data_IF_748351583337
#
_entry.id   IF_748351583337
#
_cell.length_a   1.000
_cell.length_b   1.000
_cell.length_c   1.000
_cell.angle_alpha   90.00
_cell.angle_beta   90.00
_cell.angle_gamma   90.00
#
_symmetry.space_group_name_H-M   'P 1'
#
loop_
_entity.id
_entity.type
_entity.pdbx_description
1 polymer ?
#
# COMPACT_ATOMS: atom_id res chain seq x y z
N UNK A 1 -2.76 22.10 -2.90
CA UNK A 1 -1.99 21.63 -2.06
C UNK A 1 -0.38 21.05 -2.98
N UNK A 2 1.02 20.97 -2.29
CA UNK A 2 1.83 20.44 -2.88
C UNK A 2 1.76 18.82 -3.22
N UNK A 3 2.18 18.67 -3.84
CA UNK A 3 2.32 17.17 -4.13
C UNK A 3 3.17 16.04 -3.04
N UNK A 4 4.38 17.14 -2.43
CA UNK A 4 4.73 16.44 -1.26
C UNK A 4 4.00 15.85 0.14
N UNK A 5 3.19 16.69 0.42
CA UNK A 5 2.03 16.90 1.58
C UNK A 5 0.75 15.79 1.50
N UNK A 6 1.06 15.86 -0.26
CA UNK A 6 -0.22 14.68 -0.59
C UNK A 6 0.28 13.42 -0.60
N UNK A 7 1.59 12.81 -0.26
CA UNK A 7 1.95 11.54 -0.38
C UNK A 7 2.64 11.64 0.86
N UNK A 8 2.63 13.20 2.07
CA UNK A 8 2.99 12.45 3.43
C UNK A 8 1.38 12.18 3.71
N UNK A 9 0.21 13.05 3.52
CA UNK A 9 -0.47 12.27 3.91
C UNK A 9 -1.48 10.97 3.81
N UNK A 10 -0.90 10.55 2.32
CA UNK A 10 -1.05 9.18 1.69
C UNK A 10 -0.66 7.86 2.67
N UNK A 11 0.86 8.36 3.13
CA UNK A 11 1.54 7.24 3.77
C UNK A 11 1.28 7.55 4.85
N UNK A 12 0.52 8.77 5.98
CA UNK A 12 -0.21 8.46 7.35
C UNK A 12 -1.26 8.00 7.33
N UNK A 13 -2.13 7.70 6.41
CA UNK A 13 -3.30 7.21 6.25
C UNK A 13 -2.63 5.73 5.88
N UNK A 14 -2.29 5.31 5.04
CA UNK A 14 -1.28 4.16 4.97
C UNK A 14 -0.81 2.99 6.09
N UNK A 15 -0.16 4.32 6.85
CA UNK A 15 0.54 3.47 8.41
C UNK A 15 -0.75 3.37 9.24
N UNK A 16 -1.53 3.91 8.90
CA UNK A 16 -2.73 4.12 9.88
C UNK A 16 -3.73 2.69 9.91
N UNK A 17 -3.70 2.52 8.04
CA UNK A 17 -4.31 1.12 8.53
C UNK A 17 -4.14 -0.10 8.78
N UNK A 18 -2.71 -0.12 8.32
CA UNK A 18 -1.72 -1.01 9.17
C UNK A 18 -1.41 -1.44 10.36
N UNK A 19 -1.65 -0.87 11.22
CA UNK A 19 -2.00 -0.56 12.30
C UNK A 19 -3.44 -1.33 13.05
N UNK A 20 -4.39 -0.66 12.18
CA UNK A 20 -6.04 -1.69 12.17
C UNK A 20 -5.34 -2.91 11.79
N UNK A 21 -4.68 -3.18 10.93
CA UNK A 21 -5.14 -5.16 10.39
C UNK A 21 -3.59 -5.66 11.58
N UNK A 22 -2.83 -4.91 11.89
CA UNK A 22 -2.07 -5.77 13.23
C UNK A 22 -2.34 -6.42 14.24
N UNK A 23 -3.70 -5.97 14.57
CA UNK A 23 -4.40 -6.13 16.22
C UNK A 23 -5.89 -6.10 15.40
N UNK A 24 -6.30 -7.02 14.60
CA UNK A 24 -7.87 -7.05 14.58
C UNK A 24 -8.85 -6.99 15.55
N UNK A 25 -8.33 -8.01 16.83
CA UNK A 25 -8.89 -7.80 17.93
C UNK A 25 -9.19 -7.00 18.77
N UNK A 26 -8.12 -6.43 18.87
CA UNK A 26 -8.00 -4.34 19.81
C UNK A 26 -8.82 -4.11 18.97
N UNK A 27 -9.09 -3.68 17.52
CA UNK A 27 -9.96 -2.66 16.60
C UNK A 27 -10.70 -3.32 16.31
N UNK A 28 -11.82 -4.08 17.08
CA UNK A 28 -13.15 -4.61 16.62
C UNK A 28 -13.93 -3.41 16.75
N UNK A 29 -13.51 -2.46 17.63
CA UNK A 29 -14.89 -1.19 17.95
C UNK A 29 -14.52 -0.28 16.90
N UNK A 30 -13.43 -0.45 16.08
CA UNK A 30 -13.63 0.52 14.41
C UNK A 30 -13.74 -0.01 13.13
N UNK A 31 -14.13 -1.53 13.55
CA UNK A 31 -14.96 -2.02 12.11
C UNK A 31 -16.45 -1.90 12.36
N UNK A 32 -17.29 -0.80 13.37
CA UNK A 32 -18.92 -0.03 13.20
C UNK A 32 -18.68 0.86 14.10
N UNK A 33 -19.02 2.16 12.92
CA UNK A 33 -20.28 2.01 12.44
C UNK A 33 -19.45 1.64 10.81
N UNK A 34 -18.15 1.72 10.45
CA UNK A 34 -17.35 1.83 9.43
C UNK A 34 -16.47 1.08 9.16
N UNK A 35 -15.71 0.62 8.13
CA UNK A 35 -14.61 -0.23 7.94
C UNK A 35 -13.39 0.67 7.72
N UNK A 36 -13.39 1.40 9.04
CA UNK A 36 -11.57 2.29 8.76
C UNK A 36 -10.69 1.77 8.00
N UNK A 37 -10.47 0.80 8.44
CA UNK A 37 -8.53 0.09 8.30
C UNK A 37 -8.93 -0.10 6.73
N UNK A 38 -9.90 -0.41 6.14
CA UNK A 38 -9.87 -0.80 4.54
C UNK A 38 -10.29 0.75 3.83
N UNK A 39 -10.95 1.81 4.86
CA UNK A 39 -10.81 3.18 4.04
C UNK A 39 -9.79 4.05 4.11
N UNK A 40 -9.29 3.62 5.19
CA UNK A 40 -7.76 4.42 5.16
C UNK A 40 -6.87 3.84 4.56
N UNK A 41 -6.55 2.86 3.96
CA UNK A 41 -5.77 1.80 3.21
C UNK A 41 -6.22 2.10 1.85
N UNK A 42 -7.67 2.80 1.33
CA UNK A 42 -8.31 3.10 0.45
C UNK A 42 -7.86 4.05 -0.14
N UNK A 43 -8.25 5.17 0.54
CA UNK A 43 -7.71 6.47 0.97
C UNK A 43 -5.81 7.18 1.11
N UNK A 44 -5.18 6.07 1.65
CA UNK A 44 -3.95 6.10 1.56
C UNK A 44 -3.01 5.87 0.07
N UNK A 45 -3.68 4.51 -0.80
CA UNK A 45 -3.52 4.07 -1.58
C UNK A 45 -3.57 5.31 -3.10
N UNK A 46 -4.51 5.74 -2.92
CA UNK A 46 -5.20 7.10 -3.72
C UNK A 46 -4.11 8.22 -3.53
N UNK A 47 -4.26 8.66 -2.77
CA UNK A 47 -3.18 9.58 -2.40
C UNK A 47 -1.53 9.63 -2.76
N UNK A 48 -1.37 8.30 -2.37
CA UNK A 48 0.25 7.55 -3.32
C UNK A 48 0.43 7.78 -4.45
N UNK A 49 -0.71 7.90 -5.19
CA UNK A 49 -0.45 8.38 -6.59
C UNK A 49 0.28 9.50 -7.53
N UNK A 50 0.34 10.46 -5.71
CA UNK A 50 1.40 11.89 -6.11
C UNK A 50 2.55 11.64 -6.21
N UNK A 51 3.49 10.31 -5.37
CA UNK A 51 4.98 10.37 -6.35
C UNK A 51 5.53 9.72 -7.10
N UNK A 52 4.12 9.98 -8.20
CA UNK A 52 4.35 9.97 -10.23
C UNK A 52 4.90 11.62 -10.37
N UNK A 53 4.30 12.06 -9.41
CA UNK A 53 4.86 13.85 -9.53
C UNK A 53 6.13 14.47 -9.16
N UNK A 54 6.03 13.70 -7.86
CA UNK A 54 7.43 14.28 -7.05
C UNK A 54 8.81 14.05 -7.31
N UNK A 55 9.12 12.32 -8.29
CA UNK A 55 10.40 11.67 -8.27
C UNK A 55 10.96 12.32 -9.54
N UNK A 56 12.31 12.31 -9.92
CA UNK A 56 12.90 12.56 -11.04
C UNK A 56 12.31 11.95 -11.91
N UNK A 57 12.22 13.02 -13.56
CA UNK A 57 11.66 12.50 -14.42
C UNK A 57 12.57 11.67 -15.39
N UNK A 58 12.81 10.76 -15.32
CA UNK A 58 13.41 9.64 -16.09
C UNK A 58 12.69 8.01 -17.11
N UNK A 59 13.72 7.55 -17.09
CA UNK A 59 12.71 6.29 -18.03
C UNK A 59 12.48 5.20 -16.88
N UNK A 60 13.04 5.25 -15.59
CA UNK A 60 12.90 3.98 -14.73
C UNK A 60 11.58 5.02 -13.71
N UNK A 61 11.34 6.16 -13.63
CA UNK A 61 10.30 6.84 -12.81
C UNK A 61 8.94 6.92 -14.28
N UNK A 62 9.20 6.59 -15.45
CA UNK A 62 8.00 6.48 -16.40
C UNK A 62 7.71 5.10 -16.23
N UNK A 63 8.62 3.76 -15.86
CA UNK A 63 7.53 2.68 -15.84
C UNK A 63 7.59 2.80 -14.67
N UNK A 64 7.67 3.08 -13.18
CA UNK A 64 7.51 3.06 -11.88
C UNK A 64 5.96 3.94 -11.53
N UNK A 65 5.73 5.05 -12.91
CA UNK A 65 4.57 5.20 -12.80
C UNK A 65 3.45 4.85 -13.17
N UNK A 66 3.93 4.03 -14.38
CA UNK A 66 2.89 3.52 -14.47
C UNK A 66 2.40 1.96 -13.83
N UNK A 67 3.45 1.10 -13.06
CA UNK A 67 3.24 0.04 -12.29
C UNK A 67 2.13 0.57 -10.71
N UNK A 68 2.91 1.83 -10.69
CA UNK A 68 1.97 2.82 -9.54
C UNK A 68 0.58 2.81 -9.51
N UNK A 69 0.19 3.21 -10.93
CA UNK A 69 -0.96 3.85 -11.43
C UNK A 69 -2.22 2.54 -11.46
N UNK A 70 -1.48 1.31 -11.78
CA UNK A 70 -1.58 -0.06 -11.63
C UNK A 70 -2.09 -0.80 -10.69
N UNK A 71 -0.82 -0.49 -9.33
CA UNK A 71 -1.50 -1.06 -8.45
C UNK A 71 -2.44 -0.11 -7.59
N UNK A 72 -2.59 1.07 -7.82
CA UNK A 72 -3.49 1.91 -7.02
C UNK A 72 -5.03 1.26 -7.86
N UNK A 73 -4.76 1.42 -9.41
CA UNK A 73 -6.35 0.94 -9.68
C UNK A 73 -6.51 -0.91 -9.03
N UNK A 74 -5.75 -1.47 -9.03
CA UNK A 74 -6.10 -2.67 -8.43
C UNK A 74 -5.93 -2.00 -6.74
N UNK A 75 -5.41 -2.25 -5.79
CA UNK A 75 -6.23 -1.38 -4.79
C UNK A 75 -6.91 -0.83 -4.51
N UNK A 76 -7.76 -0.12 -5.26
CA UNK A 76 -9.22 0.43 -5.14
C UNK A 76 -10.53 -1.02 -5.45
N UNK A 77 -9.67 -1.70 -6.22
CA UNK A 77 -10.48 -3.38 -6.16
C UNK A 77 -10.56 -4.23 -5.12
N UNK A 78 -9.36 -3.94 -5.08
CA UNK A 78 -9.26 -4.62 -3.43
C UNK A 78 -9.85 -4.36 -1.93
N UNK A 79 -10.22 -3.15 -1.73
CA UNK A 79 -10.64 -2.16 -0.75
C UNK A 79 -12.32 -2.52 -1.05
N UNK A 80 -12.60 -2.37 -2.12
CA UNK A 80 -14.04 -2.31 -2.85
C UNK A 80 -14.39 -4.16 -2.29
N UNK A 81 -14.09 -4.80 -2.20
CA UNK A 81 -13.84 -6.28 -2.40
C UNK A 81 -13.93 -6.32 -0.83
N UNK A 82 -13.05 -5.96 -0.02
CA UNK A 82 -12.79 -6.32 1.62
C UNK A 82 -14.52 -5.30 2.11
N UNK A 83 -14.79 -4.00 1.45
CA UNK A 83 -16.17 -3.54 2.18
C UNK A 83 -17.43 -4.24 1.66
N UNK A 84 -17.44 -4.67 0.83
CA UNK A 84 -18.75 -5.94 0.00
C UNK A 84 -18.13 -7.10 1.52
N UNK A 85 -17.22 -7.30 1.68
CA UNK A 85 -17.08 -8.82 2.23
C UNK A 85 -17.12 -8.27 4.15
N UNK A 86 -17.18 -7.08 4.74
CA UNK A 86 -17.47 -6.05 5.75
C UNK A 86 -18.95 -6.11 6.03
N UNK A 87 -19.58 -5.72 4.73
CA UNK A 87 -21.09 -5.35 4.51
C UNK A 87 -22.08 -6.57 5.12
N UNK A 88 -21.67 -7.56 4.94
CA UNK A 88 -21.85 -9.24 5.69
C UNK A 88 -22.26 -9.51 7.38
N UNK A 89 -21.30 -8.43 7.31
CA UNK A 89 -21.62 -8.41 9.25
C UNK A 89 -21.02 -9.37 10.29
N UNK A 90 -22.17 -10.56 10.93
CA UNK A 90 -21.86 -11.32 11.47
C UNK A 90 -21.68 -12.95 10.03
N UNK A 91 -22.35 -12.49 9.28
CA UNK A 91 -23.08 -13.57 8.10
C UNK A 91 -21.73 -14.71 7.77
N UNK A 92 -20.84 -14.86 8.22
CA UNK A 92 -19.80 -15.84 8.08
C UNK A 92 -20.17 -16.97 6.86
N UNK A 93 -21.20 -17.73 7.19
CA UNK A 93 -21.91 -18.09 5.66
C UNK A 93 -21.50 -17.53 4.73
N UNK A 94 -22.10 -16.25 4.29
CA UNK A 94 -22.58 -15.20 3.44
C UNK A 94 -21.01 -14.81 2.80
N UNK A 95 -20.05 -14.99 3.60
CA UNK A 95 -18.78 -14.62 3.19
C UNK A 95 -17.71 -15.46 2.77
N UNK A 96 -17.92 -16.38 3.43
CA UNK A 96 -17.69 -17.61 3.05
C UNK A 96 -17.51 -18.09 1.45
N UNK A 97 -19.24 -17.80 1.03
CA UNK A 97 -19.77 -18.21 0.11
C UNK A 97 -18.99 -16.95 -1.39
N UNK A 98 -18.95 -15.58 -0.81
CA UNK A 98 -18.22 -15.05 -1.57
C UNK A 98 -16.92 -15.39 -1.61
N UNK A 99 -15.99 -15.95 -0.74
CA UNK A 99 -14.63 -15.78 -0.69
C UNK A 99 -14.58 -16.95 -1.99
N UNK A 100 -15.53 -18.12 -1.93
CA UNK A 100 -14.88 -19.33 -2.51
C UNK A 100 -15.82 -18.73 -4.33
N UNK A 101 -16.53 -18.01 -4.65
CA UNK A 101 -17.06 -17.38 -5.47
C UNK A 101 -15.55 -16.63 -6.00
N UNK A 102 -15.40 -15.48 -5.58
CA UNK A 102 -13.91 -15.00 -5.93
C UNK A 102 -12.78 -15.98 -6.23
N UNK A 103 -12.28 -17.03 -5.30
CA UNK A 103 -11.57 -17.51 -5.70
C UNK A 103 -11.53 -18.51 -7.01
N UNK A 104 -12.77 -18.85 -7.02
CA UNK A 104 -13.21 -19.62 -8.31
C UNK A 104 -13.67 -18.74 -9.84
N UNK A 105 -13.15 -17.36 -9.69
CA UNK A 105 -13.12 -16.49 -10.69
C UNK A 105 -11.77 -15.37 -11.25
N UNK A 106 -11.06 -15.91 -12.17
CA UNK A 106 -9.25 -15.78 -12.09
C UNK A 106 -9.37 -14.35 -12.54
N UNK A 107 -10.26 -13.58 -13.00
CA UNK A 107 -10.39 -12.59 -13.73
C UNK A 107 -10.59 -11.23 -12.77
N UNK A 108 -11.22 -11.87 -11.48
CA UNK A 108 -11.16 -10.88 -10.26
C UNK A 108 -10.13 -11.15 -9.82
N UNK A 109 -9.90 -12.65 -8.90
CA UNK A 109 -8.68 -12.46 -8.33
C UNK A 109 -7.39 -12.01 -8.03
N UNK A 110 -6.76 -12.47 -9.78
CA UNK A 110 -5.62 -12.20 -10.18
C UNK A 110 -5.49 -10.91 -10.02
N UNK A 111 -5.99 -9.85 -10.78
CA UNK A 111 -5.68 -8.57 -11.16
C UNK A 111 -6.41 -7.66 -9.77
N UNK A 112 -7.46 -8.56 -8.82
CA UNK A 112 -7.93 -7.17 -7.55
C UNK A 112 -7.38 -7.88 -6.18
N UNK A 113 -6.61 -9.47 -6.33
CA UNK A 113 -6.76 -9.95 -4.76
C UNK A 113 -4.75 -10.33 -4.60
N UNK A 114 -4.78 -11.10 -5.61
CA UNK A 114 -3.25 -11.83 -5.54
C UNK A 114 -2.22 -10.80 -6.17
N UNK A 115 -2.25 -10.36 -7.20
CA UNK A 115 -0.97 -9.45 -8.11
C UNK A 115 -1.21 -8.10 -7.81
N UNK A 116 -2.57 -7.57 -8.29
CA UNK A 116 -2.68 -6.01 -8.64
C UNK A 116 -2.27 -5.48 -7.54
N UNK A 117 -2.87 -5.64 -5.93
CA UNK A 117 -2.43 -4.74 -4.78
C UNK A 117 -1.16 -4.23 -5.07
N UNK A 118 -0.37 -5.51 -4.95
CA UNK A 118 1.48 -5.40 -4.99
C UNK A 118 1.70 -4.71 -5.90
N UNK A 119 1.38 -4.23 -6.89
CA UNK A 119 2.10 -3.39 -7.91
C UNK A 119 2.06 -2.01 -7.08
N UNK A 120 1.59 -1.45 -6.22
CA UNK A 120 1.49 -0.67 -5.54
C UNK A 120 2.92 -0.22 -4.97
N UNK A 121 3.29 -1.50 -4.03
CA UNK A 121 4.56 -1.20 -3.42
C UNK A 121 5.60 -1.76 -4.23
N UNK A 122 5.61 -2.41 -5.90
CA UNK A 122 6.56 -2.59 -6.63
C UNK A 122 6.74 -0.90 -7.08
N UNK A 123 5.90 -0.17 -7.67
CA UNK A 123 5.78 0.77 -8.35
C UNK A 123 6.43 1.59 -7.23
N UNK A 124 6.35 1.61 -5.89
CA UNK A 124 6.82 2.88 -5.31
C UNK A 124 8.52 2.45 -4.94
N UNK A 125 8.47 1.31 -4.86
CA UNK A 125 10.18 0.69 -4.74
C UNK A 125 11.00 1.08 -6.18
N UNK A 126 10.28 0.93 -7.30
CA UNK A 126 10.76 1.07 -8.17
C UNK A 126 11.36 2.60 -8.57
N UNK A 127 10.34 3.59 -8.18
CA UNK A 127 10.57 4.99 -7.85
C UNK A 127 11.37 5.18 -6.86
N UNK A 128 12.37 4.32 -5.26
CA UNK A 128 13.22 4.31 -5.06
C UNK A 128 14.27 3.77 -5.61
N UNK A 129 14.23 3.01 -6.01
CA UNK A 129 15.40 2.45 -6.81
C UNK A 129 16.14 4.02 -7.88
N UNK A 130 16.01 4.91 -8.28
CA UNK A 130 16.40 5.91 -8.88
C UNK A 130 17.52 6.75 -7.85
N UNK A 131 17.20 6.13 -6.66
CA UNK A 131 18.04 7.03 -5.13
C UNK A 131 19.20 5.98 -4.73
N UNK A 132 19.38 4.47 -5.49
CA UNK A 132 20.06 4.11 -4.72
C UNK A 132 21.63 4.14 -4.48
N UNK A 133 22.03 4.61 -5.33
CA UNK A 133 23.63 5.35 -5.48
C UNK A 133 23.30 6.39 -4.90
N UNK A 134 22.38 7.41 -4.45
CA UNK A 134 22.83 8.97 -3.58
C UNK A 134 22.18 8.89 -2.24
N UNK A 135 20.84 7.85 -2.27
CA UNK A 135 20.24 7.39 -0.63
C UNK A 135 20.15 5.96 -0.63
N UNK A 136 21.11 5.61 -0.52
CA UNK A 136 20.99 3.93 -0.49
C UNK A 136 20.44 3.66 0.57
N UNK A 137 20.61 3.28 1.53
CA UNK A 137 19.83 3.53 2.78
C UNK A 137 18.67 3.64 2.90
N UNK A 138 17.89 4.68 2.69
CA UNK A 138 16.58 5.09 2.44
C UNK A 138 15.97 4.34 1.17
N UNK A 139 16.46 4.10 -0.15
CA UNK A 139 15.78 3.28 -1.22
C UNK A 139 16.17 1.98 -0.38
N UNK A 140 17.33 1.47 -0.07
CA UNK A 140 16.93 -0.09 0.31
C UNK A 140 16.05 -0.06 1.41
N UNK A 141 15.54 0.41 2.18
CA UNK A 141 14.48 0.31 3.12
C UNK A 141 13.24 0.27 2.69
N UNK A 142 12.95 0.91 1.33
CA UNK A 142 11.70 0.82 0.61
C UNK A 142 11.81 -0.81 -0.50
N UNK A 143 13.13 -0.83 -1.37
CA UNK A 143 12.87 -1.80 -2.12
C UNK A 143 13.18 -3.37 -1.31
N UNK A 144 13.42 -3.24 -0.19
CA UNK A 144 13.67 -4.88 0.98
C UNK A 144 12.55 -4.22 1.72
N UNK A 145 11.74 -3.49 2.76
CA UNK A 145 10.46 -3.25 3.67
C UNK A 145 9.30 -3.80 2.20
N UNK A 146 9.28 -3.32 0.65
CA UNK A 146 7.96 -3.91 -0.11
C UNK A 146 7.58 -4.96 0.20
N UNK A 147 8.34 -6.46 -0.39
CA UNK A 147 8.57 -7.68 -0.27
C UNK A 147 8.41 -8.40 1.17
N UNK A 148 9.11 -7.55 2.18
CA UNK A 148 8.47 -7.94 3.66
C UNK A 148 7.23 -7.84 3.95
N UNK A 149 6.45 -6.49 3.55
CA UNK A 149 5.38 -6.40 3.87
C UNK A 149 4.49 -7.54 3.70
N UNK A 150 4.62 -8.07 2.04
CA UNK A 150 4.05 -9.36 1.57
C UNK A 150 4.17 -10.82 2.07
N UNK A 151 5.71 -11.09 2.32
CA UNK A 151 5.86 -11.66 3.20
C UNK A 151 5.54 -12.32 4.16
N UNK A 152 5.75 -11.18 5.24
CA UNK A 152 4.64 -11.17 6.73
C UNK A 152 3.90 -11.43 6.74
N UNK A 153 2.93 -10.76 5.72
CA UNK A 153 1.65 -11.54 5.99
C UNK A 153 1.04 -12.51 5.30
N UNK A 154 1.32 -13.13 4.13
CA UNK A 154 1.03 -14.12 3.99
C UNK A 154 1.65 -15.39 4.08
N UNK A 155 2.99 -15.22 4.46
CA UNK A 155 3.78 -16.74 4.94
C UNK A 155 3.74 -16.59 6.20
N UNK A 156 4.51 -16.01 6.77
CA UNK A 156 4.15 -15.35 8.00
C UNK A 156 2.81 -15.36 8.99
N UNK A 157 1.98 -14.80 8.76
CA UNK A 157 0.77 -14.61 9.05
C UNK A 157 0.71 -13.95 10.05
N UNK A 158 2.26 -12.88 10.10
CA UNK A 158 1.88 -12.32 11.52
C UNK A 158 1.86 -10.84 11.42
N UNK A 159 0.65 -10.58 11.59
CA UNK A 159 0.35 -8.82 11.74
C UNK A 159 0.86 -7.73 12.17
N UNK A 160 2.08 -8.09 13.56
CA UNK A 160 3.20 -7.01 14.09
C UNK A 160 3.90 -7.18 13.00
N UNK A 161 4.62 -7.95 12.61
CA UNK A 161 5.78 -8.21 11.46
C UNK A 161 5.68 -7.30 10.16
N UNK A 162 4.10 -7.61 9.94
CA UNK A 162 3.66 -6.98 8.74
C UNK A 162 3.71 -5.24 8.60
N UNK A 163 3.32 -4.72 10.16
CA UNK A 163 3.32 -3.66 10.06
C UNK A 163 4.44 -3.07 10.54
N UNK A 164 5.30 -3.32 11.07
CA UNK A 164 7.05 -3.49 11.61
C UNK A 164 7.76 -3.15 9.62
N UNK A 165 7.31 -3.98 8.92
CA UNK A 165 7.73 -4.03 7.36
C UNK A 165 6.95 -3.21 6.56
N UNK A 166 5.72 -2.17 6.63
CA UNK A 166 5.47 -1.04 6.72
C UNK A 166 6.04 0.34 6.81
N UNK A 167 6.25 0.40 8.18
CA UNK A 167 6.82 1.02 8.88
C UNK A 167 8.36 0.98 7.94
N UNK A 168 9.11 0.78 8.01
CA UNK A 168 10.60 0.38 7.54
C UNK A 168 10.53 0.86 6.26
N UNK A 169 9.43 0.45 5.34
CA UNK A 169 8.99 0.70 4.09
C UNK A 169 8.38 2.12 3.82
N UNK A 170 7.52 2.88 4.61
CA UNK A 170 7.37 4.14 4.98
C UNK A 170 8.15 5.50 5.45
N UNK A 171 9.13 4.45 6.20
CA UNK A 171 10.08 5.50 7.11
C UNK A 171 11.50 5.64 5.67
N UNK A 172 11.73 4.84 4.98
CA UNK A 172 12.51 4.71 3.42
C UNK A 172 11.96 5.76 2.79
N UNK A 173 10.47 5.37 2.15
CA UNK A 173 9.81 6.91 1.08
C UNK A 173 9.81 8.18 1.69
N UNK A 174 9.86 8.44 3.31
CA UNK A 174 9.60 9.65 3.76
C UNK A 174 10.90 10.22 4.23
N UNK A 175 12.25 9.61 3.97
CA UNK A 175 13.52 9.89 4.01
C UNK A 175 13.74 10.34 2.16
N UNK A 176 13.30 9.64 1.18
CA UNK A 176 13.45 9.99 -0.40
C UNK A 176 13.02 11.48 -0.24
N UNK A 177 11.90 11.59 0.11
CA UNK A 177 11.10 12.59 -0.29
C UNK A 177 11.58 13.69 0.11
N UNK A 178 11.75 13.99 1.91
CA UNK A 178 12.69 15.29 2.10
C UNK A 178 13.96 15.53 1.82
N UNK A 179 14.62 14.80 0.64
CA UNK A 179 15.84 14.69 0.43
C UNK A 179 16.19 15.29 -0.76
N UNK A 180 15.20 14.79 -1.33
CA UNK A 180 14.83 15.93 -3.16
C UNK A 180 14.27 17.24 -2.95
N UNK A 181 14.01 17.65 -1.89
CA UNK A 181 13.85 18.94 -1.89
C UNK A 181 15.54 19.73 -2.05
N UNK A 182 16.15 19.13 -1.24
CA UNK A 182 17.52 19.60 -0.79
C UNK A 182 18.23 19.52 -2.13
N UNK A 183 18.26 18.73 -3.23
CA UNK A 183 18.57 18.83 -4.41
C UNK A 183 17.91 19.88 -5.53
N UNK A 184 16.92 20.52 -5.20
CA UNK A 184 16.08 21.63 -5.48
C UNK A 184 15.98 22.86 -5.78
N UNK A 185 16.85 22.99 -4.52
CA UNK A 185 16.69 24.60 -3.73
C UNK A 185 18.78 24.78 -4.00
N UNK A 186 19.39 23.60 -4.37
CA UNK A 186 20.85 24.05 -5.18
C UNK A 186 20.56 24.51 -6.40
#
# INVERSE_FOLDING_TARGET
>A
MKPKTICLIGLFFFVLSYVMFSNSAAFEYFKKPVDFAHWFNLIGACLLLSFNHVFPKNRLNAVASVITTLGVVAHIGLCTIDFIMWSYGDNDAAKAALSEHLSNTPSILFPFVVVGPSLLFVGLATHAGNFIKTNTVSALMVIIGAPLVGFSFFVLKNGILMFLSCLVFVTGLSFLLFKNETKSIL
#
